data_IF_558673962388
#
_entry.id   IF_558673962388
#
_cell.length_a   1.000
_cell.length_b   1.000
_cell.length_c   1.000
_cell.angle_alpha   90.00
_cell.angle_beta   90.00
_cell.angle_gamma   90.00
#
_symmetry.space_group_name_H-M   'P 1'
#
loop_
_entity.id
_entity.type
_entity.pdbx_description
1 polymer ?
#
# COMPACT_ATOMS: atom_id res chain seq x y z
N UNK A 1 5.45 16.97 29.39
CA UNK A 1 5.57 17.11 28.04
C UNK A 1 4.62 16.14 27.27
N UNK A 2 3.21 15.99 27.14
CA UNK A 2 2.46 15.19 26.15
C UNK A 2 2.95 14.92 24.76
N UNK A 3 3.23 13.78 24.49
CA UNK A 3 4.15 13.65 23.13
C UNK A 3 2.75 13.77 21.96
N UNK A 4 3.41 14.10 20.70
CA UNK A 4 2.18 14.40 20.09
C UNK A 4 1.77 13.24 19.07
N UNK A 5 2.06 12.61 19.47
CA UNK A 5 1.86 10.99 17.99
C UNK A 5 0.29 10.41 17.79
N UNK A 6 -0.67 11.13 18.12
CA UNK A 6 -2.34 10.70 17.81
C UNK A 6 -2.30 10.40 16.97
N UNK A 7 -2.61 9.50 15.96
CA UNK A 7 -2.58 9.29 14.57
C UNK A 7 -2.17 9.43 13.40
N UNK A 8 0.00 10.04 14.12
CA UNK A 8 0.92 10.38 13.00
C UNK A 8 0.85 8.97 12.35
N UNK A 9 1.15 9.43 11.24
CA UNK A 9 1.70 9.36 9.79
C UNK A 9 3.22 9.19 9.52
N UNK A 10 3.91 7.95 9.33
CA UNK A 10 5.21 8.04 9.22
C UNK A 10 5.55 7.34 7.96
N UNK A 11 6.54 7.87 7.48
CA UNK A 11 6.88 7.52 6.31
C UNK A 11 8.63 6.70 5.67
N UNK A 12 8.78 6.11 5.07
CA UNK A 12 10.36 5.31 4.92
C UNK A 12 10.42 4.94 3.61
N UNK A 13 11.72 5.11 2.73
CA UNK A 13 11.47 4.64 1.37
C UNK A 13 12.17 5.86 0.49
N UNK A 14 12.06 5.50 -0.40
CA UNK A 14 12.07 7.01 -1.63
C UNK A 14 10.73 7.88 -1.46
N UNK A 15 11.53 9.34 -1.27
CA UNK A 15 10.54 9.92 -0.96
C UNK A 15 10.64 11.36 -1.83
N UNK A 16 9.80 12.67 -1.30
CA UNK A 16 9.92 14.11 -1.91
C UNK A 16 11.26 14.74 -1.70
N UNK A 17 12.22 14.23 -1.01
CA UNK A 17 12.98 15.02 -0.46
C UNK A 17 14.56 13.76 -1.04
N UNK A 18 14.30 13.24 -1.36
CA UNK A 18 15.69 12.22 -1.91
C UNK A 18 16.33 12.90 -2.83
N UNK A 19 15.90 14.11 -3.34
CA UNK A 19 16.78 14.48 -4.59
C UNK A 19 17.69 15.61 -4.13
N UNK A 20 18.17 15.73 -2.69
CA UNK A 20 19.17 16.20 -1.96
C UNK A 20 20.39 15.53 -1.37
N UNK A 21 20.28 14.38 -1.96
CA UNK A 21 21.66 13.28 -1.56
C UNK A 21 21.06 11.87 -1.82
N UNK A 22 21.86 11.08 -1.85
CA UNK A 22 21.22 8.98 -2.16
C UNK A 22 21.16 8.79 -0.41
N UNK A 23 20.79 9.99 0.42
CA UNK A 23 19.65 9.46 1.06
C UNK A 23 18.43 9.03 1.43
N UNK A 24 18.16 8.02 0.87
CA UNK A 24 16.58 7.55 1.14
C UNK A 24 16.84 7.41 2.40
N UNK A 25 15.29 7.98 3.21
CA UNK A 25 15.10 7.61 4.73
C UNK A 25 15.16 5.94 4.37
N UNK A 26 15.93 5.34 5.33
CA UNK A 26 16.31 4.20 5.64
C UNK A 26 15.32 4.03 7.04
N UNK A 27 15.15 5.28 7.45
CA UNK A 27 14.34 4.87 9.13
C UNK A 27 13.08 5.87 9.02
N UNK A 28 12.04 5.35 9.43
CA UNK A 28 10.83 5.88 9.99
C UNK A 28 10.80 7.67 9.99
N UNK A 29 10.48 8.21 9.33
CA UNK A 29 10.54 9.72 9.21
C UNK A 29 8.92 10.36 9.47
N UNK A 30 8.43 10.86 10.48
CA UNK A 30 7.49 11.65 10.58
C UNK A 30 6.74 12.56 8.89
N UNK A 31 5.63 12.13 8.39
CA UNK A 31 5.35 12.86 7.40
C UNK A 31 4.91 14.22 7.18
N UNK A 32 4.74 14.58 8.32
CA UNK A 32 4.30 16.23 8.98
C UNK A 32 5.01 16.61 10.00
N UNK A 33 4.93 17.84 10.83
CA UNK A 33 5.53 18.19 12.15
C UNK A 33 4.25 18.65 12.51
N UNK A 34 4.34 18.60 13.88
CA UNK A 34 2.89 18.66 14.74
C UNK A 34 1.94 19.53 14.94
N UNK A 35 2.44 21.13 14.37
CA UNK A 35 1.62 22.09 14.21
C UNK A 35 0.76 21.98 12.64
N UNK A 36 0.96 21.49 12.01
CA UNK A 36 0.45 21.40 10.18
C UNK A 36 -0.73 20.70 10.37
N UNK A 37 -1.27 20.12 11.21
CA UNK A 37 -2.94 19.53 11.26
C UNK A 37 -2.61 17.79 10.96
N UNK A 38 -3.46 17.65 11.39
CA UNK A 38 -4.22 15.83 11.58
C UNK A 38 -4.36 15.14 10.08
N UNK A 39 -3.18 14.09 9.46
CA UNK A 39 -3.31 13.71 8.39
C UNK A 39 -4.00 12.26 8.89
N UNK A 40 -5.21 12.75 7.77
CA UNK A 40 -6.12 11.15 8.07
C UNK A 40 -6.26 10.13 7.18
N UNK A 41 -5.56 10.34 6.15
CA UNK A 41 -5.64 9.10 5.50
C UNK A 41 -4.36 9.47 4.17
N UNK A 42 -3.40 8.96 3.59
CA UNK A 42 -2.25 9.57 2.57
C UNK A 42 -2.37 7.49 1.44
N UNK A 43 -2.26 8.03 0.27
CA UNK A 43 -2.53 7.84 -1.06
C UNK A 43 -1.57 7.91 -1.77
N UNK A 44 -0.52 6.77 -1.74
CA UNK A 44 0.75 7.37 -2.91
C UNK A 44 0.39 6.93 -4.11
N UNK A 45 0.46 7.43 -5.25
CA UNK A 45 0.69 6.82 -6.41
C UNK A 45 2.17 7.21 -6.85
N UNK A 46 2.51 7.04 -8.56
CA UNK A 46 3.50 6.77 -8.69
C UNK A 46 4.40 7.95 -8.76
N UNK A 47 3.91 9.16 -9.19
CA UNK A 47 4.53 10.56 -9.35
C UNK A 47 4.28 11.69 -8.21
N UNK A 48 3.49 11.09 -7.56
CA UNK A 48 2.54 11.94 -6.22
C UNK A 48 2.19 11.34 -5.28
N UNK A 49 1.98 12.27 -3.92
CA UNK A 49 0.69 11.32 -2.68
C UNK A 49 0.21 12.21 -2.47
N UNK A 50 -1.10 11.86 -2.17
CA UNK A 50 -1.97 12.70 -1.74
C UNK A 50 -2.49 12.39 0.17
N UNK A 51 -2.89 14.10 0.37
CA UNK A 51 -2.74 13.71 1.91
C UNK A 51 -4.72 14.48 2.41
N UNK A 52 -4.90 13.50 3.36
CA UNK A 52 -6.07 14.35 3.18
C UNK A 52 -6.43 14.49 4.97
N UNK A 53 -6.62 15.41 4.87
CA UNK A 53 -6.63 16.18 6.27
C UNK A 53 -8.50 15.65 6.92
N UNK A 54 -8.68 15.80 8.17
CA UNK A 54 -9.67 15.46 8.86
C UNK A 54 -10.98 16.48 8.41
N UNK A 55 -10.69 17.46 8.39
CA UNK A 55 -11.40 18.35 7.36
C UNK A 55 -11.77 18.66 6.07
N UNK A 56 -10.93 17.34 5.72
CA UNK A 56 -11.19 17.11 4.04
C UNK A 56 -11.14 18.42 2.74
N UNK A 57 -9.61 18.71 3.72
CA UNK A 57 -8.28 19.55 2.19
C UNK A 57 -7.55 18.43 2.24
N UNK A 58 -6.65 18.62 0.72
CA UNK A 58 -6.32 17.36 0.13
C UNK A 58 -4.88 18.33 -0.15
N UNK A 59 -3.61 18.08 0.13
CA UNK A 59 -2.69 18.01 0.09
C UNK A 59 -2.09 17.07 -0.82
N UNK A 60 -1.60 17.63 -2.42
CA UNK A 60 -0.94 16.90 -3.32
C UNK A 60 0.54 16.76 -3.24
N UNK A 61 1.71 16.50 -2.95
CA UNK A 61 2.75 16.53 -3.23
C UNK A 61 3.90 15.29 -3.84
N UNK A 62 4.17 16.24 -4.54
CA UNK A 62 4.87 15.27 -6.09
C UNK A 62 6.78 15.06 -5.30
N UNK A 63 6.48 13.49 -5.92
CA UNK A 63 7.90 13.37 -5.83
C UNK A 63 9.23 13.91 -6.54
N UNK A 64 9.86 14.49 -5.76
CA UNK A 64 11.56 14.71 -6.27
C UNK A 64 11.82 16.25 -5.80
N UNK A 65 10.93 16.98 -5.24
CA UNK A 65 11.30 17.72 -4.12
C UNK A 65 10.66 19.35 -4.29
N UNK A 66 9.90 19.65 -3.66
CA UNK A 66 9.43 20.63 -3.80
C UNK A 66 7.55 21.04 -4.02
N UNK A 67 7.03 20.53 -4.87
CA UNK A 67 5.95 20.94 -5.78
C UNK A 67 5.06 20.26 -4.64
N UNK A 68 4.30 21.02 -4.13
CA UNK A 68 2.94 20.75 -3.23
C UNK A 68 1.46 21.77 -4.26
N UNK A 69 0.75 21.22 -4.16
CA UNK A 69 -0.61 22.00 -4.05
C UNK A 69 -1.68 21.80 -3.20
N UNK A 70 -1.94 22.41 -2.53
CA UNK A 70 -3.54 22.90 -1.51
C UNK A 70 -4.89 22.55 -2.33
N UNK A 71 -6.01 21.81 -1.80
CA UNK A 71 -6.67 22.17 -2.71
C UNK A 71 -8.09 22.03 -1.19
N UNK A 72 -9.07 22.86 -2.14
CA UNK A 72 -10.03 23.04 -0.93
C UNK A 72 -11.00 21.89 -0.20
N UNK A 73 -11.32 22.57 1.02
CA UNK A 73 -11.73 21.48 1.78
C UNK A 73 -13.08 20.63 1.50
N UNK A 74 -13.44 20.52 0.43
CA UNK A 74 -14.79 19.80 0.07
C UNK A 74 -14.52 18.59 -0.71
N UNK A 75 -13.12 18.13 -0.66
CA UNK A 75 -12.43 16.69 -1.15
C UNK A 75 -13.34 15.94 -0.22
N UNK A 76 -14.04 14.59 -0.36
CA UNK A 76 -13.91 13.44 0.12
C UNK A 76 -12.72 12.20 0.27
N UNK A 77 -11.64 12.23 -1.11
CA UNK A 77 -10.98 11.61 -1.28
C UNK A 77 -10.31 11.88 -2.41
N UNK A 78 -8.72 11.62 -2.51
CA UNK A 78 -8.15 12.23 -3.76
C UNK A 78 -7.38 10.97 -4.14
N UNK A 79 -7.44 10.38 -5.44
CA UNK A 79 -6.43 8.95 -5.39
C UNK A 79 -5.73 9.49 -6.72
N UNK A 80 -4.59 9.52 -6.08
CA UNK A 80 -3.09 10.00 -7.82
C UNK A 80 -3.08 8.46 -8.37
N UNK A 81 -2.92 8.97 -9.31
CA UNK A 81 -1.91 7.85 -10.50
C UNK A 81 -0.81 8.32 -10.97
N UNK A 82 -1.04 7.72 -12.32
CA UNK A 82 0.57 8.09 -12.99
C UNK A 82 0.58 9.73 -13.67
N UNK A 83 -0.39 9.96 -13.93
CA UNK A 83 -0.48 11.25 -14.77
C UNK A 83 -1.84 12.32 -14.76
N UNK A 84 -2.36 11.68 -13.57
CA UNK A 84 -3.68 12.10 -13.59
C UNK A 84 -4.11 12.16 -11.85
N UNK A 85 -4.84 13.01 -11.66
CA UNK A 85 -5.63 12.55 -10.36
C UNK A 85 -7.04 12.84 -9.92
N UNK A 86 -7.34 11.68 -9.34
CA UNK A 86 -9.50 11.56 -9.42
C UNK A 86 -9.30 12.32 -8.22
N UNK A 87 -10.69 13.51 -7.72
CA UNK A 87 -11.12 14.35 -6.73
C UNK A 87 -12.34 13.61 -6.38
N UNK A 88 -12.50 13.02 -5.66
CA UNK A 88 -14.13 12.64 -4.72
C UNK A 88 -14.28 14.42 -4.17
N UNK A 89 -15.64 15.14 -4.38
CA UNK A 89 -15.68 16.23 -3.59
C UNK A 89 -17.41 15.94 -3.38
N UNK A 90 -17.66 16.81 -2.86
CA UNK A 90 -19.12 16.70 -2.43
C UNK A 90 -20.44 16.63 -2.93
N UNK A 91 -19.95 17.03 -4.53
CA UNK A 91 -20.93 17.26 -5.57
C UNK A 91 -20.46 16.69 -6.60
N UNK A 92 -19.25 15.82 -7.13
CA UNK A 92 -18.38 15.53 -8.51
C UNK A 92 -17.56 14.65 -7.63
N UNK A 93 -17.58 13.81 -9.05
CA UNK A 93 -15.70 13.29 -9.40
C UNK A 93 -15.76 13.76 -10.19
N UNK A 94 -14.36 14.00 -10.06
CA UNK A 94 -13.58 15.31 -11.18
C UNK A 94 -11.96 14.07 -11.29
N UNK A 95 -12.08 14.06 -12.66
CA UNK A 95 -10.23 13.80 -13.08
C UNK A 95 -9.46 14.67 -13.58
N UNK A 96 -8.97 14.94 -13.05
CA UNK A 96 -8.00 15.74 -13.62
C UNK A 96 -5.87 15.36 -13.98
N UNK A 97 -5.81 16.06 -15.29
CA UNK A 97 -4.41 15.94 -15.45
C UNK A 97 -3.37 16.43 -14.67
N UNK A 98 -2.04 15.83 -14.37
CA UNK A 98 -1.25 16.43 -13.31
C UNK A 98 0.61 16.67 -14.36
N UNK A 99 0.49 17.76 -14.06
CA UNK A 99 1.93 18.34 -14.88
C UNK A 99 2.76 18.76 -13.82
N UNK A 100 3.96 18.86 -14.41
CA UNK A 100 5.15 19.70 -13.29
C UNK A 100 4.84 18.80 -11.94
N UNK A 101 4.86 17.59 -12.04
CA UNK A 101 5.40 16.94 -10.57
C UNK A 101 7.01 16.76 -10.79
N UNK A 102 7.78 16.86 -11.61
CA UNK A 102 9.40 17.13 -11.52
C UNK A 102 9.88 17.88 -11.01
N UNK A 103 11.19 18.06 -10.72
CA UNK A 103 12.06 19.30 -9.30
C UNK A 103 11.80 20.10 -10.03
N UNK A 104 11.25 21.38 -8.81
CA UNK A 104 11.14 23.01 -9.10
C UNK A 104 10.13 23.47 -9.64
N UNK A 105 8.99 22.59 -10.16
CA UNK A 105 7.79 22.80 -11.10
C UNK A 105 6.98 22.69 -10.21
N UNK A 106 6.30 23.52 -10.81
CA UNK A 106 4.83 24.04 -9.84
C UNK A 106 3.67 22.90 -10.12
N UNK A 107 2.90 22.48 -9.58
CA UNK A 107 1.90 21.29 -9.96
C UNK A 107 1.10 22.22 -10.50
N UNK A 108 0.31 21.52 -11.76
CA UNK A 108 -0.79 22.52 -12.14
C UNK A 108 -2.06 21.15 -12.29
N UNK A 109 -3.13 21.53 -12.36
CA UNK A 109 -4.40 20.48 -12.87
C UNK A 109 -4.97 21.11 -13.82
N UNK A 110 -5.56 19.71 -14.82
CA UNK A 110 -5.94 20.30 -16.33
C UNK A 110 -7.51 19.42 -16.05
N UNK A 111 -8.31 19.95 -16.09
CA UNK A 111 -9.65 19.38 -15.89
C UNK A 111 -9.47 18.29 -17.21
N UNK A 112 -10.02 16.82 -16.64
CA UNK A 112 -10.15 15.87 -18.12
C UNK A 112 -11.35 15.39 -18.15
N UNK A 113 -12.34 14.90 -16.78
CA UNK A 113 -13.38 14.13 -16.92
C UNK A 113 -13.65 14.96 -15.84
N UNK A 114 -15.33 14.79 -15.92
CA UNK A 114 -16.46 14.97 -14.40
C UNK A 114 -17.57 14.28 -14.18
N UNK A 115 -18.27 13.70 -13.11
CA UNK A 115 -19.44 13.06 -13.23
C UNK A 115 -20.22 13.85 -11.77
N UNK A 116 -20.87 14.09 -12.10
CA UNK A 116 -22.29 14.70 -10.86
C UNK A 116 -22.28 13.64 -10.07
N UNK A 117 -22.26 14.00 -8.83
CA UNK A 117 -22.64 12.83 -7.67
C UNK A 117 -24.08 13.42 -7.00
N UNK A 118 -24.99 12.33 -6.83
CA UNK A 118 -26.18 12.53 -6.05
C UNK A 118 -25.57 12.68 -4.65
N UNK A 119 -26.36 13.83 -3.55
CA UNK A 119 -25.94 13.31 -2.50
C UNK A 119 -25.61 12.42 -1.35
N UNK A 120 -26.81 11.35 -2.05
CA UNK A 120 -26.78 10.10 -1.13
C UNK A 120 -25.44 9.04 -1.50
N UNK A 121 -24.68 9.36 -2.78
CA UNK A 121 -23.61 8.74 -3.83
C UNK A 121 -22.42 9.58 -2.71
N UNK A 122 -22.39 10.92 -2.88
CA UNK A 122 -21.44 11.50 -1.98
C UNK A 122 -21.22 10.69 -0.47
N UNK A 123 -22.35 10.77 0.25
CA UNK A 123 -22.08 10.19 1.47
C UNK A 123 -21.86 8.69 1.43
N UNK A 124 -21.83 7.65 0.76
CA UNK A 124 -21.51 6.87 0.63
C UNK A 124 -19.81 6.38 0.28
N UNK A 125 -19.88 7.47 -0.90
CA UNK A 125 -17.91 7.78 -0.57
C UNK A 125 -17.09 8.05 0.64
N UNK A 126 -17.83 9.09 1.34
CA UNK A 126 -17.18 9.43 2.51
C UNK A 126 -17.42 8.30 3.82
N UNK A 127 -18.18 7.27 3.67
CA UNK A 127 -18.42 6.13 4.25
C UNK A 127 -17.30 5.12 3.86
N UNK A 128 -17.37 5.31 2.57
CA UNK A 128 -15.93 4.08 2.29
C UNK A 128 -14.37 4.71 2.60
N UNK A 129 -14.36 5.88 2.66
CA UNK A 129 -13.35 6.31 2.43
C UNK A 129 -12.90 6.52 3.90
N UNK A 130 -13.98 6.46 5.35
CA UNK A 130 -13.58 6.00 6.41
C UNK A 130 -13.44 4.85 6.71
N UNK A 131 -14.17 3.73 6.17
CA UNK A 131 -13.58 2.51 6.53
C UNK A 131 -12.79 1.90 5.96
N UNK A 132 -11.60 2.58 4.91
CA UNK A 132 -10.63 1.84 4.52
C UNK A 132 -9.80 2.32 3.13
N UNK A 133 -10.95 2.56 2.72
CA UNK A 133 -10.52 3.36 1.44
C UNK A 133 -9.97 2.44 0.32
N UNK A 134 -10.88 2.06 -0.54
CA UNK A 134 -10.56 1.15 -1.85
C UNK A 134 -10.54 2.24 -2.62
N UNK A 135 -10.64 1.94 -4.03
CA UNK A 135 -11.57 3.16 -5.14
C UNK A 135 -12.61 3.16 -5.02
N UNK A 136 -13.29 4.61 -5.53
CA UNK A 136 -14.19 5.40 -4.80
C UNK A 136 -15.17 3.90 -5.72
N UNK A 137 -16.39 3.68 -5.20
CA UNK A 137 -17.26 2.76 -5.69
C UNK A 137 -18.16 3.40 -5.47
N UNK A 138 -19.44 3.79 -6.90
CA UNK A 138 -20.66 4.47 -7.02
C UNK A 138 -21.20 3.51 -8.10
N UNK A 139 -22.35 3.62 -8.21
CA UNK A 139 -23.84 2.95 -8.76
C UNK A 139 -23.53 2.57 -10.19
N UNK A 140 -23.63 1.46 -10.56
CA UNK A 140 -23.11 0.71 -11.49
C UNK A 140 -21.37 0.44 -11.71
N UNK A 141 -20.72 1.00 -10.79
CA UNK A 141 -19.37 0.77 -11.29
C UNK A 141 -18.50 1.66 -10.64
N UNK A 142 -17.01 1.50 -10.72
CA UNK A 142 -16.13 2.22 -10.04
C UNK A 142 -14.80 3.30 -10.24
N UNK A 143 -14.45 4.02 -10.10
CA UNK A 143 -13.42 5.01 -10.77
C UNK A 143 -11.99 4.86 -10.65
N UNK A 144 -11.01 4.93 -11.12
CA UNK A 144 -9.87 5.06 -11.62
C UNK A 144 -8.84 6.44 -11.74
N UNK A 145 -8.27 6.54 -10.89
CA UNK A 145 -6.90 7.61 -11.62
C UNK A 145 -6.27 7.76 -13.29
N UNK A 146 -7.22 6.59 -13.92
CA UNK A 146 -6.41 6.87 -15.55
C UNK A 146 -7.45 6.80 -16.40
N UNK A 147 -7.64 7.27 -17.45
CA UNK A 147 -8.57 6.71 -18.64
C UNK A 147 -9.28 5.85 -18.70
N UNK A 148 -10.57 5.13 -19.25
CA UNK A 148 -11.71 6.35 -19.46
C UNK A 148 -12.04 6.27 -17.81
N UNK A 149 -11.45 6.34 -16.89
CA UNK A 149 -11.28 7.12 -15.71
C UNK A 149 -12.88 6.40 -15.10
N UNK A 150 -14.06 6.25 -15.51
CA UNK A 150 -15.05 5.18 -14.88
C UNK A 150 -15.08 3.80 -15.22
N UNK A 151 -15.52 2.84 -15.36
CA UNK A 151 -15.19 1.40 -15.46
C UNK A 151 -16.85 0.84 -14.39
N UNK A 152 -17.18 0.25 -15.53
CA UNK A 152 -18.71 -0.46 -15.14
C UNK A 152 -18.13 -1.43 -14.39
N UNK A 153 -19.53 -2.40 -13.32
CA UNK A 153 -19.42 -3.17 -12.75
C UNK A 153 -20.56 -4.19 -13.20
N UNK A 154 -20.96 -5.28 -12.92
CA UNK A 154 -21.81 -6.20 -13.53
C UNK A 154 -22.96 -6.07 -12.21
N UNK A 155 -24.11 -6.13 -12.35
CA UNK A 155 -25.58 -5.48 -11.39
C UNK A 155 -25.43 -6.46 -10.26
N UNK A 156 -25.07 -7.68 -10.65
CA UNK A 156 -24.80 -8.90 -9.80
C UNK A 156 -23.80 -9.16 -8.86
N UNK A 157 -22.95 -8.24 -8.91
CA UNK A 157 -21.41 -7.67 -7.86
C UNK A 157 -22.07 -6.66 -7.08
N UNK A 158 -22.15 -7.18 -5.72
CA UNK A 158 -22.26 -5.97 -4.77
C UNK A 158 -20.65 -5.85 -3.88
N UNK A 159 -20.19 -5.57 -4.68
CA UNK A 159 -18.66 -4.78 -4.32
C UNK A 159 -18.74 -4.34 -2.75
N UNK A 160 -17.75 -4.70 -1.92
CA UNK A 160 -17.61 -3.56 -0.61
C UNK A 160 -16.14 -2.86 -0.39
N UNK A 161 -15.51 -3.96 -1.62
CA UNK A 161 -13.94 -3.19 -1.19
C UNK A 161 -13.25 -3.13 -2.89
N UNK A 162 -12.37 -2.32 -3.13
CA UNK A 162 -12.30 -2.78 -4.56
C UNK A 162 -10.99 -2.00 -4.29
N UNK A 163 -9.43 -2.48 -4.54
CA UNK A 163 -8.52 -2.31 -4.84
C UNK A 163 -7.56 -2.85 -6.23
N UNK A 164 -6.77 -1.31 -6.69
CA UNK A 164 -5.75 -1.55 -8.61
C UNK A 164 -4.30 -2.01 -7.57
N UNK A 165 -4.00 -2.72 -8.73
CA UNK A 165 -2.67 -3.08 -8.66
C UNK A 165 -1.96 -1.88 -9.98
N UNK A 166 -0.78 -2.48 -10.43
CA UNK A 166 -0.24 -1.53 -11.59
C UNK A 166 -0.87 -2.04 -13.09
N UNK A 167 -1.38 -3.41 -12.98
CA UNK A 167 -2.25 -3.71 -14.26
C UNK A 167 -3.28 -5.09 -13.53
N UNK A 168 -3.41 -4.91 -12.52
CA UNK A 168 -4.71 -5.68 -11.93
C UNK A 168 -5.66 -4.87 -11.19
N UNK A 169 -7.04 -5.98 -11.11
CA UNK A 169 -8.26 -5.63 -9.69
C UNK A 169 -8.33 -6.83 -9.08
N UNK A 170 -8.88 -6.09 -7.72
CA UNK A 170 -9.24 -7.18 -6.55
C UNK A 170 -10.49 -6.10 -6.38
N UNK A 171 -11.39 -7.21 -5.88
CA UNK A 171 -12.71 -7.07 -5.85
C UNK A 171 -12.83 -7.92 -4.69
N UNK A 172 -13.38 -7.54 -3.38
CA UNK A 172 -14.09 -8.29 -2.35
C UNK A 172 -15.66 -7.56 -2.28
N UNK A 173 -16.48 -8.60 -2.16
CA UNK A 173 -17.83 -8.51 -2.56
C UNK A 173 -18.23 -8.22 -0.86
N UNK A 174 -19.53 -8.29 -0.76
CA UNK A 174 -20.12 -8.24 0.32
C UNK A 174 -20.34 -9.82 1.44
N UNK A 175 -19.91 -10.79 0.47
CA UNK A 175 -20.12 -11.91 1.20
C UNK A 175 -19.13 -12.49 1.47
N UNK A 176 -17.72 -11.78 1.05
CA UNK A 176 -16.71 -12.18 1.28
C UNK A 176 -15.93 -12.88 -0.07
N UNK A 177 -16.26 -12.65 -0.90
CA UNK A 177 -16.14 -13.27 -1.91
C UNK A 177 -14.94 -12.81 -2.62
N UNK A 178 -13.91 -13.28 -3.40
CA UNK A 178 -12.82 -12.95 -4.13
C UNK A 178 -12.67 -12.84 -5.54
N UNK A 179 -12.98 -11.25 -6.34
CA UNK A 179 -12.63 -11.10 -7.53
C UNK A 179 -11.65 -10.84 -8.19
N UNK A 180 -11.08 -11.46 -8.97
CA UNK A 180 -9.74 -10.45 -9.99
C UNK A 180 -10.41 -10.50 -11.11
N UNK A 181 -9.40 -9.25 -11.85
CA UNK A 181 -9.03 -9.52 -13.46
C UNK A 181 -8.21 -8.65 -13.77
N UNK A 182 -8.28 -8.08 -15.37
CA UNK A 182 -6.66 -7.33 -15.62
C UNK A 182 -5.64 -8.95 -16.25
N UNK A 183 -4.35 -7.80 -16.20
CA UNK A 183 -2.90 -8.58 -16.45
C UNK A 183 -2.91 -9.85 -15.54
N UNK A 184 -2.69 -11.03 -16.08
CA UNK A 184 -2.16 -12.39 -15.27
C UNK A 184 -1.08 -12.92 -15.48
N UNK A 185 0.15 -12.26 -15.86
CA UNK A 185 1.36 -12.70 -16.43
C UNK A 185 2.29 -13.30 -15.68
N UNK A 186 1.78 -12.55 -14.55
CA UNK A 186 3.09 -12.58 -13.20
C UNK A 186 2.12 -13.23 -12.20
N UNK A 187 1.03 -14.18 -12.80
CA UNK A 187 0.28 -14.97 -11.78
C UNK A 187 -0.45 -14.37 -10.81
N UNK A 188 -0.75 -12.67 -11.00
CA UNK A 188 -1.21 -11.74 -9.66
C UNK A 188 -2.82 -12.11 -9.75
N UNK A 189 -3.59 -12.57 -10.67
CA UNK A 189 -4.79 -12.41 -10.49
C UNK A 189 -5.13 -14.09 -9.37
N UNK A 190 -4.49 -14.87 -9.16
CA UNK A 190 -4.55 -16.14 -8.20
C UNK A 190 -5.33 -16.99 -8.85
N UNK A 191 -5.63 -17.57 -10.33
CA UNK A 191 -6.17 -18.46 -10.92
C UNK A 191 -5.95 -19.55 -11.34
N UNK A 192 -4.16 -19.86 -10.42
CA UNK A 192 -3.33 -20.43 -11.01
C UNK A 192 -2.79 -21.00 -12.52
N UNK A 193 -3.12 -20.03 -13.18
CA UNK A 193 -2.23 -19.70 -14.86
C UNK A 193 -1.45 -18.39 -14.60
N UNK A 194 -1.41 -18.09 -15.66
CA UNK A 194 -0.82 -16.54 -16.44
C UNK A 194 -1.61 -15.75 -17.33
N UNK A 195 -2.72 -16.37 -17.27
CA UNK A 195 -3.92 -16.00 -18.24
C UNK A 195 -4.34 -14.96 -17.79
N UNK A 196 -4.58 -13.68 -19.07
CA UNK A 196 -5.17 -12.06 -18.57
C UNK A 196 -6.60 -12.29 -18.33
N UNK A 197 -7.71 -11.81 -17.33
CA UNK A 197 -8.72 -12.04 -17.61
C UNK A 197 -9.62 -10.12 -17.81
N UNK A 198 -10.59 -10.09 -18.96
CA UNK A 198 -11.15 -8.99 -19.13
C UNK A 198 -12.37 -8.62 -18.21
N UNK A 199 -12.84 -9.61 -17.01
CA UNK A 199 -14.19 -9.64 -17.22
C UNK A 199 -13.48 -9.93 -15.43
N UNK A 200 -14.77 -9.57 -14.19
CA UNK A 200 -14.28 -9.87 -12.76
C UNK A 200 -14.07 -11.55 -12.91
N UNK A 201 -13.86 -12.33 -12.52
CA UNK A 201 -13.69 -13.74 -12.18
C UNK A 201 -13.29 -14.45 -10.86
N UNK A 202 -13.65 -15.23 -10.11
CA UNK A 202 -13.84 -15.63 -8.90
C UNK A 202 -12.32 -16.00 -8.50
N UNK A 203 -11.57 -15.80 -7.37
CA UNK A 203 -10.36 -16.71 -7.34
C UNK A 203 -10.96 -18.09 -6.21
N UNK A 204 -11.44 -18.90 -6.93
CA UNK A 204 -11.55 -20.34 -6.63
C UNK A 204 -10.78 -20.67 -5.40
N UNK A 205 -9.67 -20.42 -5.72
CA UNK A 205 -9.16 -21.09 -4.48
C UNK A 205 -8.82 -20.43 -2.84
N UNK A 206 -9.93 -19.41 -2.92
CA UNK A 206 -9.98 -18.22 -1.82
C UNK A 206 -11.77 -19.07 -1.32
N UNK A 207 -12.24 -19.10 -2.30
CA UNK A 207 -13.45 -19.87 -1.92
C UNK A 207 -14.13 -20.22 -0.46
N UNK A 208 -14.56 -19.30 0.27
CA UNK A 208 -15.11 -20.41 1.55
C UNK A 208 -14.21 -19.59 2.43
N UNK A 209 -13.24 -19.23 2.20
CA UNK A 209 -12.13 -18.47 3.20
C UNK A 209 -12.83 -16.74 3.25
N UNK A 210 -12.95 -16.65 4.64
CA UNK A 210 -13.96 -15.32 4.91
C UNK A 210 -13.00 -14.30 4.73
N UNK A 211 -12.65 -13.64 3.70
CA UNK A 211 -11.81 -12.67 3.98
C UNK A 211 -12.13 -11.18 4.10
N UNK A 212 -11.18 -10.37 4.92
CA UNK A 212 -11.45 -8.84 5.27
C UNK A 212 -10.54 -7.95 5.03
N UNK A 213 -9.68 -8.18 4.41
CA UNK A 213 -8.48 -6.94 3.84
C UNK A 213 -8.04 -7.69 2.91
N UNK A 214 -8.20 -6.81 1.45
CA UNK A 214 -7.05 -7.24 -0.45
C UNK A 214 -6.15 -6.08 -0.18
N UNK A 215 -5.07 -6.81 -1.03
CA UNK A 215 -4.08 -5.40 -1.42
C UNK A 215 -3.44 -5.94 -2.76
N UNK A 216 -3.38 -4.88 -3.37
CA UNK A 216 -2.59 -5.09 -4.74
C UNK A 216 -1.58 -4.06 -5.38
N UNK A 217 -0.47 -4.60 -5.89
CA UNK A 217 0.83 -3.86 -5.83
C UNK A 217 1.20 -3.95 -7.06
N UNK A 218 2.51 -3.63 -7.48
CA UNK A 218 2.91 -4.21 -8.76
C UNK A 218 2.35 -4.83 -9.40
N UNK A 219 2.69 -6.28 -9.33
CA UNK A 219 2.44 -7.61 -10.01
C UNK A 219 2.44 -8.72 -9.00
N UNK A 220 1.66 -8.23 -7.49
CA UNK A 220 1.37 -9.25 -6.98
C UNK A 220 0.56 -8.86 -5.79
N UNK A 221 -0.35 -9.66 -5.26
CA UNK A 221 -1.53 -9.58 -4.55
C UNK A 221 -1.20 -10.20 -3.06
N UNK A 222 -2.55 -9.76 -2.02
CA UNK A 222 -2.62 -9.96 -0.81
C UNK A 222 -3.38 -10.20 -0.55
N UNK A 223 -4.45 -11.41 0.53
CA UNK A 223 -5.77 -11.05 1.06
C UNK A 223 -5.40 -11.80 2.60
N UNK A 224 -6.08 -10.59 3.57
CA UNK A 224 -6.05 -11.21 4.69
C UNK A 224 -7.62 -12.06 5.06
N UNK A 225 -7.22 -13.22 6.10
CA UNK A 225 -8.93 -13.34 6.14
C UNK A 225 -9.60 -12.91 7.87
N UNK A 226 -10.80 -13.01 8.27
CA UNK A 226 -11.35 -12.69 9.35
C UNK A 226 -10.53 -13.33 10.96
N UNK A 227 -9.75 -14.58 10.67
CA UNK A 227 -8.96 -15.29 11.03
C UNK A 227 -7.62 -14.84 11.57
N UNK A 228 -7.66 -13.73 10.62
CA UNK A 228 -5.84 -13.07 10.48
C UNK A 228 -4.78 -14.01 10.06
N UNK A 229 -5.10 -15.04 8.94
CA UNK A 229 -4.63 -15.62 8.07
C UNK A 229 -3.92 -14.76 6.82
N UNK A 230 -2.79 -14.97 6.41
CA UNK A 230 -2.32 -13.69 5.41
C UNK A 230 -2.16 -14.86 3.73
N UNK A 231 -2.24 -14.49 3.04
CA UNK A 231 -2.37 -14.91 1.75
C UNK A 231 -1.63 -14.02 0.53
N UNK A 232 -0.35 -14.43 0.09
CA UNK A 232 0.44 -13.89 -1.47
C UNK A 232 0.28 -14.70 -2.55
N UNK A 233 -0.07 -13.65 -2.90
CA UNK A 233 0.43 -14.57 -4.90
C UNK A 233 0.82 -13.62 -6.00
N UNK A 234 1.46 -13.85 -6.94
CA UNK A 234 1.55 -13.30 -8.06
C UNK A 234 3.25 -13.52 -8.21
N UNK A 235 3.62 -12.53 -8.50
CA UNK A 235 5.29 -12.10 -9.10
C UNK A 235 5.98 -12.10 -7.47
N UNK A 236 7.38 -12.86 -7.68
CA UNK A 236 8.32 -13.02 -6.42
C UNK A 236 9.92 -12.86 -6.83
N UNK A 237 10.10 -12.12 -7.79
CA UNK A 237 11.64 -11.68 -8.06
C UNK A 237 12.06 -11.01 -6.81
N UNK A 238 11.70 -10.54 -6.06
CA UNK A 238 12.57 -9.80 -4.95
C UNK A 238 12.14 -9.92 -3.79
N UNK A 239 11.25 -11.12 -4.01
CA UNK A 239 11.03 -12.06 -2.36
C UNK A 239 9.61 -11.37 -1.77
N UNK A 240 8.82 -10.41 -2.68
CA UNK A 240 8.11 -10.05 -2.18
C UNK A 240 6.33 -10.80 -1.30
N UNK A 241 6.48 -12.21 -2.07
CA UNK A 241 5.51 -12.84 -1.66
C UNK A 241 6.17 -13.91 -0.10
N UNK A 242 7.03 -13.34 0.26
CA UNK A 242 7.79 -14.03 1.54
C UNK A 242 8.56 -15.27 1.16
N UNK A 243 8.34 -15.70 -0.27
CA UNK A 243 9.16 -16.90 -0.55
C UNK A 243 10.12 -16.61 -1.04
N UNK A 244 11.65 -17.91 -0.97
CA UNK A 244 12.40 -17.80 -1.40
C UNK A 244 13.02 -17.24 -2.95
N UNK A 245 13.72 -16.43 -3.03
CA UNK A 245 13.83 -15.35 -4.11
C UNK A 245 15.31 -15.18 -4.66
N UNK A 246 16.21 -15.47 -5.70
CA UNK A 246 17.11 -14.65 -6.28
C UNK A 246 17.81 -13.37 -5.49
N UNK A 247 16.66 -12.38 -5.30
CA UNK A 247 17.35 -10.94 -5.22
C UNK A 247 17.80 -11.25 -3.55
N UNK A 248 17.13 -11.80 -2.76
CA UNK A 248 17.11 -12.01 -1.18
C UNK A 248 18.57 -12.96 -1.07
N UNK A 249 18.88 -13.97 -1.83
CA UNK A 249 19.56 -14.35 -1.83
C UNK A 249 21.64 -13.89 -2.31
N UNK A 250 21.64 -12.90 -3.53
CA UNK A 250 22.03 -11.51 -3.59
C UNK A 250 22.85 -11.03 -2.34
N UNK A 251 21.42 -10.65 -2.47
CA UNK A 251 21.98 -9.31 -0.90
C UNK A 251 22.10 -10.02 0.47
N UNK A 252 22.04 -10.88 0.55
CA UNK A 252 22.87 -12.10 1.95
C UNK A 252 24.20 -12.65 1.92
N UNK A 253 24.17 -12.72 0.59
CA UNK A 253 25.43 -12.91 -0.29
C UNK A 253 26.93 -11.84 0.27
N UNK A 254 25.94 -10.80 -0.15
CA UNK A 254 27.10 -9.76 -0.57
C UNK A 254 27.50 -8.80 1.58
N UNK A 255 26.11 -9.53 1.79
CA UNK A 255 26.85 -9.04 3.26
C UNK A 255 27.79 -9.70 3.77
N UNK A 256 28.28 -11.18 3.53
CA UNK A 256 28.85 -11.82 4.15
C UNK A 256 30.07 -12.10 3.40
N UNK A 257 30.43 -11.15 2.35
CA UNK A 257 31.67 -10.90 1.88
C UNK A 257 32.56 -9.96 2.62
N UNK A 258 31.74 -9.03 2.84
CA UNK A 258 32.56 -7.22 4.13
C UNK A 258 33.44 -7.89 4.95
N UNK A 259 33.42 -8.86 5.24
CA UNK A 259 34.23 -9.28 6.15
C UNK A 259 35.48 -10.18 5.88
N UNK A 260 35.84 -10.65 4.75
CA UNK A 260 36.96 -11.70 4.34
C UNK A 260 37.59 -10.39 3.33
N UNK A 261 38.37 -9.78 3.70
CA UNK A 261 39.86 -9.20 2.91
C UNK A 261 40.69 -10.37 1.99
N UNK A 262 39.94 -10.47 0.65
CA UNK A 262 40.85 -11.20 0.00
C UNK A 262 40.94 -10.94 -1.77
N UNK A 263 41.42 -10.13 -2.38
CA UNK A 263 41.73 -9.81 -3.88
C UNK A 263 41.30 -11.17 -4.67
N UNK A 264 40.14 -11.40 -5.69
CA UNK A 264 40.43 -12.01 -6.58
C UNK A 264 39.51 -11.72 -7.53
N UNK A 265 40.31 -11.11 -8.81
CA UNK A 265 39.40 -10.44 -10.07
C UNK A 265 39.34 -12.18 -10.85
N UNK A 266 37.80 -11.98 -10.96
CA UNK A 266 37.11 -12.97 -11.93
C UNK A 266 35.65 -12.92 -12.30
N UNK A 267 34.78 -12.61 -13.55
CA UNK A 267 33.94 -12.43 -13.80
C UNK A 267 32.82 -13.81 -12.86
N UNK A 268 32.30 -13.64 -11.56
CA UNK A 268 31.65 -14.78 -11.39
C UNK A 268 30.08 -14.27 -11.40
N UNK A 269 29.42 -14.65 -11.59
CA UNK A 269 27.94 -14.50 -11.51
C UNK A 269 27.53 -14.88 -9.72
N UNK A 270 26.96 -14.20 -9.19
CA UNK A 270 26.90 -14.96 -7.63
C UNK A 270 25.88 -16.25 -8.04
N UNK A 271 26.48 -17.25 -7.96
CA UNK A 271 25.76 -18.85 -7.71
C UNK A 271 25.00 -18.69 -6.24
N UNK A 272 24.08 -18.93 -6.07
CA UNK A 272 23.39 -18.96 -4.45
C UNK A 272 23.75 -20.23 -3.92
N UNK A 273 23.47 -21.04 -3.04
CA UNK A 273 23.73 -22.27 -2.74
C UNK A 273 23.26 -23.23 -4.05
N UNK A 274 24.29 -24.04 -3.73
CA UNK A 274 23.71 -25.13 -5.10
C UNK A 274 22.42 -25.95 -4.36
N UNK A 275 21.50 -26.06 -5.17
CA UNK A 275 20.51 -26.84 -4.73
C UNK A 275 18.90 -26.01 -4.02
N UNK A 276 19.29 -24.39 -3.72
CA UNK A 276 17.85 -23.97 -3.42
C UNK A 276 17.19 -23.53 -4.83
N UNK A 277 15.69 -23.78 -4.79
CA UNK A 277 14.85 -23.65 -5.55
C UNK A 277 14.53 -22.22 -5.69
N UNK A 278 14.20 -21.36 -6.31
CA UNK A 278 13.50 -19.85 -6.03
C UNK A 278 12.53 -19.91 -7.38
N UNK A 279 11.55 -19.19 -6.49
CA UNK A 279 10.04 -19.37 -7.01
C UNK A 279 10.08 -17.73 -7.19
N UNK A 280 9.99 -17.75 -8.56
CA UNK A 280 9.54 -16.45 -9.55
C UNK A 280 8.34 -15.71 -9.67
N UNK A 281 7.62 -16.99 -9.62
CA UNK A 281 5.94 -16.65 -9.55
C UNK A 281 5.45 -17.64 -8.45
N UNK A 282 4.32 -17.47 -7.87
CA UNK A 282 3.11 -17.99 -7.50
C UNK A 282 1.95 -17.52 -7.93
N UNK A 283 1.35 -18.62 -8.61
CA UNK A 283 -0.07 -18.45 -9.86
C UNK A 283 -1.10 -18.46 -8.54
N UNK A 284 -1.29 -19.29 -7.65
CA UNK A 284 -2.17 -19.75 -6.25
C UNK A 284 -2.44 -18.71 -5.20
N UNK A 285 -2.90 -18.41 -4.52
CA UNK A 285 -3.00 -17.92 -3.11
C UNK A 285 -2.07 -18.51 -2.39
N UNK A 286 -1.33 -18.33 -1.77
CA UNK A 286 -0.11 -19.11 -0.64
C UNK A 286 -0.24 -18.29 0.73
N UNK A 287 -0.67 -19.04 1.41
CA UNK A 287 -0.33 -18.90 3.09
C UNK A 287 0.66 -18.66 3.53
N UNK A 288 1.26 -17.65 3.69
CA UNK A 288 2.09 -17.44 4.93
C UNK A 288 2.11 -17.03 6.38
N UNK A 289 2.78 -17.90 6.66
CA UNK A 289 2.83 -17.40 8.58
C UNK A 289 3.59 -16.36 8.77
N UNK A 290 3.62 -15.36 9.50
CA UNK A 290 4.22 -14.46 9.85
C UNK A 290 4.63 -14.99 11.17
N UNK A 291 6.46 -14.39 11.57
CA UNK A 291 7.07 -15.41 12.64
C UNK A 291 6.01 -14.65 14.07
N UNK A 292 6.42 -15.84 14.85
CA UNK A 292 6.15 -15.77 16.43
C UNK A 292 4.15 -15.95 16.37
N UNK A 293 3.27 -16.08 14.98
CA UNK A 293 2.01 -16.93 15.62
C UNK A 293 1.20 -15.68 14.55
N UNK A 294 2.01 -14.71 14.63
CA UNK A 294 1.42 -13.08 14.62
C UNK A 294 0.14 -13.50 13.36
N UNK A 295 -1.25 -12.22 13.77
CA UNK A 295 -2.41 -12.43 13.13
C UNK A 295 -2.46 -11.10 12.45
N UNK A 296 -2.34 -11.20 11.13
CA UNK A 296 -2.29 -10.17 10.03
C UNK A 296 -3.79 -9.27 10.44
N UNK A 297 -3.50 -8.06 10.43
CA UNK A 297 -4.64 -7.29 9.99
C UNK A 297 -5.22 -6.69 9.04
N UNK A 298 -3.98 -5.82 8.41
CA UNK A 298 -3.70 -5.07 7.04
C UNK A 298 -2.69 -5.58 6.67
N UNK A 299 -2.61 -5.67 4.91
CA UNK A 299 -2.04 -5.44 3.65
C UNK A 299 -1.88 -4.36 3.22
N UNK A 300 -0.37 -4.12 2.91
CA UNK A 300 -0.10 -3.27 1.45
C UNK A 300 0.96 -3.24 0.83
N UNK A 301 0.75 -3.39 -0.65
CA UNK A 301 1.63 -4.10 -1.50
C UNK A 301 2.25 -2.65 -2.30
N UNK A 302 3.73 -2.63 -2.36
CA UNK A 302 3.72 -1.54 -3.27
C UNK A 302 4.32 -2.23 -4.64
N UNK A 303 5.28 -1.93 -5.14
CA UNK A 303 5.69 -2.26 -6.57
C UNK A 303 6.53 -3.70 -6.52
N UNK A 304 7.69 -4.06 -5.44
CA UNK A 304 8.09 -5.30 -5.17
C UNK A 304 8.22 -5.15 -3.40
N UNK A 305 7.40 -5.03 -2.74
CA UNK A 305 7.59 -5.26 -1.66
C UNK A 305 6.46 -5.04 -0.84
N UNK A 306 6.00 -5.74 0.17
CA UNK A 306 4.88 -6.06 1.14
C UNK A 306 5.32 -5.58 2.46
N UNK A 307 4.18 -4.98 3.00
CA UNK A 307 4.06 -4.63 4.54
C UNK A 307 2.62 -4.88 5.33
N UNK A 308 2.96 -5.70 6.36
CA UNK A 308 1.73 -6.45 6.98
C UNK A 308 1.65 -5.93 8.28
N UNK A 309 0.33 -5.09 8.71
CA UNK A 309 0.31 -4.47 10.48
C UNK A 309 -0.56 -6.09 10.52
N UNK A 310 -0.19 -6.08 12.07
CA UNK A 310 -0.43 -7.37 13.05
C UNK A 310 -1.52 -6.77 14.12
N UNK A 311 -2.73 -7.88 14.22
CA UNK A 311 -3.34 -7.35 15.39
C UNK A 311 -2.85 -6.62 16.51
N UNK A 312 -1.73 -7.28 17.05
CA UNK A 312 -0.79 -6.60 18.14
C UNK A 312 -0.51 -5.08 17.86
N UNK A 313 -0.73 -4.37 16.85
CA UNK A 313 -0.16 -3.30 16.32
C UNK A 313 1.28 -3.33 15.84
N UNK A 314 2.08 -4.53 15.10
CA UNK A 314 3.54 -4.65 14.97
C UNK A 314 3.53 -3.97 13.45
N UNK A 315 4.32 -3.91 12.85
CA UNK A 315 4.47 -3.70 11.83
C UNK A 315 5.77 -5.17 10.94
N UNK A 316 5.46 -6.03 9.86
CA UNK A 316 6.38 -6.50 9.14
C UNK A 316 6.80 -6.06 7.58
N UNK A 317 7.67 -6.21 7.19
CA UNK A 317 7.98 -5.57 6.14
C UNK A 317 8.86 -6.30 5.42
N UNK A 318 9.02 -7.02 3.76
CA UNK A 318 10.15 -7.60 3.58
C UNK A 318 9.54 -7.27 1.64
N UNK A 319 10.58 -7.91 0.70
CA UNK A 319 10.71 -7.88 -0.79
C UNK A 319 11.81 -7.00 -1.29
N UNK A 320 11.87 -5.89 -1.71
CA UNK A 320 12.57 -5.44 -2.12
C UNK A 320 13.44 -3.94 -1.16
N UNK A 321 14.41 -3.91 -0.84
CA UNK A 321 14.74 -2.71 -0.04
C UNK A 321 15.61 -2.13 -0.03
N UNK A 322 16.24 -1.54 -1.15
CA UNK A 322 17.07 -0.73 -2.03
C UNK A 322 17.02 0.86 -2.05
N UNK A 323 15.77 0.96 -1.75
CA UNK A 323 14.96 2.73 -1.32
C UNK A 323 15.14 2.51 0.33
N UNK A 324 15.36 1.87 1.37
CA UNK A 324 14.95 1.83 2.83
C UNK A 324 13.12 2.08 2.96
N UNK A 325 12.66 1.57 1.79
CA UNK A 325 11.18 1.32 2.22
C UNK A 325 10.58 0.08 2.58
N UNK A 326 11.68 -0.74 3.50
CA UNK A 326 11.31 -1.78 4.36
C UNK A 326 11.50 -1.28 5.81
N UNK A 327 12.26 0.04 6.07
CA UNK A 327 12.18 0.81 7.17
C UNK A 327 13.09 0.29 8.18
N UNK A 328 13.87 -1.08 8.08
CA UNK A 328 15.17 -1.39 8.82
C UNK A 328 16.00 -0.74 8.92
N UNK A 329 16.40 0.27 8.79
CA UNK A 329 17.88 1.36 9.17
C UNK A 329 18.92 0.64 7.43
N UNK A 330 18.63 -0.34 6.51
CA UNK A 330 19.29 -0.66 5.82
C UNK A 330 18.44 -0.70 4.21
N UNK A 331 19.19 -1.35 3.19
CA UNK A 331 18.99 -1.29 2.23
C UNK A 331 18.62 -2.49 1.35
N UNK A 332 18.93 -3.79 2.60
CA UNK A 332 18.57 -4.82 2.42
C UNK A 332 17.49 -5.75 1.62
N UNK A 333 17.26 -6.30 0.98
CA UNK A 333 16.27 -7.27 0.22
C UNK A 333 15.86 -7.95 1.01
N UNK A 334 14.70 -8.60 1.68
CA UNK A 334 14.57 -10.07 2.67
C UNK A 334 13.27 -10.67 2.06
N UNK A 335 13.20 -12.04 1.48
CA UNK A 335 12.61 -12.39 1.42
C UNK A 335 11.88 -13.64 2.36
N UNK A 336 12.01 -12.94 3.74
CA UNK A 336 11.00 -13.42 4.92
C UNK A 336 10.15 -12.00 5.40
N UNK A 337 9.37 -12.16 5.90
CA UNK A 337 8.85 -10.92 7.07
C UNK A 337 9.78 -10.75 8.29
N UNK A 338 10.56 -9.44 7.98
CA UNK A 338 11.04 -8.79 9.27
C UNK A 338 10.44 -7.37 9.87
N UNK A 339 10.23 -8.03 11.53
CA UNK A 339 9.45 -6.71 12.07
C UNK A 339 10.16 -5.55 12.13
N UNK A 340 9.77 -3.77 11.94
CA UNK A 340 10.37 -2.86 12.02
C UNK A 340 10.03 -2.31 13.44
N UNK A 341 11.25 -2.52 14.25
CA UNK A 341 11.42 -2.70 15.41
C UNK A 341 11.09 -1.39 16.30
N UNK A 342 11.65 -0.38 15.23
CA UNK A 342 11.78 1.05 15.76
C UNK A 342 9.96 1.60 16.17
N UNK A 343 8.89 1.18 15.90
CA UNK A 343 7.99 1.70 16.62
C UNK A 343 7.66 1.14 17.92
N UNK A 344 8.02 -0.08 17.90
CA UNK A 344 8.21 -1.21 19.33
C UNK A 344 8.96 -0.15 20.20
N UNK A 345 10.35 0.35 19.66
CA UNK A 345 11.42 1.42 20.63
C UNK A 345 10.73 2.19 21.19
N UNK A 346 9.85 3.45 20.25
CA UNK A 346 9.10 4.39 20.46
C UNK A 346 7.88 4.28 21.15
N UNK A 347 7.37 3.02 21.91
CA UNK A 347 6.24 2.91 22.33
C UNK A 347 5.37 3.20 21.52
N UNK A 348 5.16 2.48 20.25
CA UNK A 348 4.27 3.28 19.18
C UNK A 348 3.39 1.96 19.10
N UNK A 349 2.06 2.19 18.54
CA UNK A 349 1.53 0.84 17.75
C UNK A 349 1.07 1.24 16.38
N UNK A 350 1.34 0.20 15.70
CA UNK A 350 0.50 0.84 14.33
C UNK A 350 -0.73 0.20 14.04
N UNK A 351 -1.69 1.53 13.60
CA UNK A 351 -2.95 0.90 13.21
C UNK A 351 -3.20 0.81 11.57
N UNK A 352 -2.39 1.25 10.55
CA UNK A 352 -2.56 1.05 9.24
C UNK A 352 -1.46 1.32 8.74
N UNK A 353 -1.62 0.51 7.19
CA UNK A 353 -0.49 0.94 6.14
C UNK A 353 -1.27 0.81 4.98
N UNK A 354 -0.27 1.53 4.12
CA UNK A 354 -0.27 2.14 2.84
C UNK A 354 0.92 2.13 1.67
N UNK A 355 1.39 1.13 0.79
CA UNK A 355 2.40 1.31 0.24
C UNK A 355 2.20 1.97 -1.42
N UNK A 356 3.16 2.94 -1.31
CA UNK A 356 3.56 3.67 -2.73
C UNK A 356 4.29 2.58 -3.64
N UNK A 357 5.00 2.75 -4.86
CA UNK A 357 5.68 1.95 -5.77
C UNK A 357 6.94 1.65 -4.33
N UNK A 358 7.67 3.00 -3.94
CA UNK A 358 8.88 2.53 -3.81
C UNK A 358 9.07 3.52 -1.73
N UNK A 359 7.77 3.31 -1.55
CA UNK A 359 8.03 3.62 -0.56
C UNK A 359 6.52 3.21 0.26
N UNK A 360 6.93 3.28 2.25
CA UNK A 360 6.10 2.70 2.45
C UNK A 360 5.22 3.91 3.87
N UNK A 361 4.16 3.95 3.90
CA UNK A 361 3.23 4.92 4.96
C UNK A 361 3.05 4.08 6.22
N UNK A 362 2.98 4.40 6.91
CA UNK A 362 2.43 3.86 8.09
C UNK A 362 1.60 4.78 9.69
N UNK A 363 0.76 4.69 9.60
CA UNK A 363 -0.13 5.31 10.97
C UNK A 363 -0.19 4.39 12.22
N UNK A 364 0.25 5.56 13.05
CA UNK A 364 0.78 4.86 14.14
C UNK A 364 -0.20 5.62 15.46
N UNK A 365 -0.41 4.90 16.95
CA UNK A 365 -0.61 5.65 18.08
C UNK A 365 -0.12 5.38 19.02
N UNK A 366 -0.36 5.85 20.46
CA UNK A 366 0.15 5.49 21.71
C UNK A 366 -0.51 4.66 22.53
N UNK A 367 -0.41 3.38 22.94
CA UNK A 367 -1.04 2.07 23.52
C UNK A 367 -1.96 2.91 24.81
N UNK A 368 -1.19 3.58 25.40
CA UNK A 368 -1.84 4.04 26.66
C UNK A 368 -3.34 5.33 26.54
N UNK A 369 -3.63 5.43 25.46
CA UNK A 369 -5.13 6.44 25.00
C UNK A 369 -6.35 5.55 24.59
N UNK A 370 -6.55 4.13 25.15
CA UNK A 370 -7.23 3.28 25.34
C UNK A 370 -7.95 3.12 26.53
N UNK A 371 -7.73 3.33 27.37
CA UNK A 371 -7.98 3.51 29.00
C UNK A 371 -9.03 4.19 29.50
N UNK A 372 -9.28 5.79 28.76
CA UNK A 372 -9.90 7.02 29.19
C UNK A 372 -11.23 6.62 28.44
N UNK A 373 -11.99 5.63 27.39
CA UNK A 373 -13.32 6.06 26.86
C UNK A 373 -13.74 4.70 27.78
N UNK A 374 -13.25 3.74 28.37
CA UNK A 374 -14.52 2.67 29.04
C UNK A 374 -15.09 2.78 29.79
N UNK A 375 -15.03 4.28 30.64
CA UNK A 375 -14.83 4.50 32.11
C UNK A 375 -16.11 5.44 31.91
N UNK A 376 -16.92 6.03 31.10
CA UNK A 376 -18.01 7.03 31.07
C UNK A 376 -18.86 6.66 30.89
N UNK A 377 -19.91 5.39 30.43
CA UNK A 377 -20.91 4.42 30.08
C UNK A 377 -21.25 3.80 31.41
N UNK A 378 -21.27 3.81 32.42
CA UNK A 378 -21.64 3.05 33.70
C UNK A 378 -22.10 3.73 34.66
N UNK A 379 -23.07 5.49 34.23
CA UNK A 379 -23.38 6.14 35.64
C UNK A 379 -24.35 7.25 35.09
N UNK A 380 -25.57 6.58 34.15
CA UNK A 380 -27.35 7.33 34.36
C UNK A 380 -27.98 6.51 34.33
#
# INVERSE_FOLDING_TARGET
>A
MAAPWKGAWFRFGFGWEAWQGPEATLEPQPLREEEEGAVLRVRPGWSLVALTAAEGSVELRGFGGGASLQLPGDCVAALPGEGHVVLARKAALEAWAVRGAGKGRRLELDPQWRRPLAPTEALGLARQERQGGGLPLVPGGFVVPRPPFFHSLPASLRARHLVLGHEHVLLLDEAGTLFSWGSGRHGQLGHGDLESRLEPQVVEALQGVALKEVAAGGWHSAAVSEAGDLYLWGWNESGQLGLPSKAAAVSQGAARDTDSTGLSSGDAQPRGPPGADFISIQAFPALLDLPQEAEALKAGCGSRHTAVVTRTGELYTWGWGQYGQLGHGDTASSDQPRRVDRFMEWGLSVLDVTCGPWATFVRVRRPEEDQGLSGAEAEH
#
